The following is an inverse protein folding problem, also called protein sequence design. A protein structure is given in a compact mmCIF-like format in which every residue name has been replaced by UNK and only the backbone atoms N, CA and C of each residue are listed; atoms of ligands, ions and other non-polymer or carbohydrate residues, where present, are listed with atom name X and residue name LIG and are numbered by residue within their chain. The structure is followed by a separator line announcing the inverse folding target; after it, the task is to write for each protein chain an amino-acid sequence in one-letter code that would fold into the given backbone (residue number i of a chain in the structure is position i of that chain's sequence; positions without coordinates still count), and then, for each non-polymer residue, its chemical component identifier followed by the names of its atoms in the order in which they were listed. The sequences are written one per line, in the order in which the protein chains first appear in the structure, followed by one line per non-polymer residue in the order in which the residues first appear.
data_IF_630586637329
#
_entry.id   IF_630586637329
#
_cell.length_a   1.000
_cell.length_b   1.000
_cell.length_c   1.000
_cell.angle_alpha   90.00
_cell.angle_beta   90.00
_cell.angle_gamma   90.00
#
_symmetry.space_group_name_H-M   'P 1'
#
loop_
_entity.id
_entity.type
_entity.pdbx_description
1 polymer ?
#
# COMPACT_ATOMS: atom_id res chain seq x y z
N UNK A 1 27.49 -9.09 7.65
CA UNK A 1 26.24 -9.59 7.20
C UNK A 1 25.37 -10.16 7.49
N UNK A 2 24.99 -10.09 8.63
CA UNK A 2 23.66 -11.37 9.42
C UNK A 2 22.49 -11.50 8.38
N UNK A 3 22.71 -12.81 7.18
CA UNK A 3 21.36 -12.80 6.81
C UNK A 3 20.06 -13.23 7.56
N UNK A 4 19.33 -12.55 7.93
CA UNK A 4 18.37 -12.56 8.13
C UNK A 4 17.51 -13.93 7.71
N UNK A 5 16.40 -15.07 8.12
CA UNK A 5 16.09 -16.34 8.36
C UNK A 5 14.94 -16.14 6.73
N UNK A 6 15.09 -16.77 5.65
CA UNK A 6 14.50 -16.97 4.21
C UNK A 6 12.85 -16.63 4.85
N UNK A 7 12.34 -15.87 3.77
CA UNK A 7 11.14 -15.86 3.84
C UNK A 7 10.57 -17.10 3.47
N UNK A 8 9.08 -17.51 3.78
CA UNK A 8 8.50 -18.36 3.74
C UNK A 8 7.98 -18.82 2.47
N UNK A 9 8.39 -17.84 1.42
CA UNK A 9 7.48 -17.36 0.15
C UNK A 9 9.14 -16.66 -0.67
N UNK A 10 8.59 -16.40 -1.79
CA UNK A 10 10.13 -16.02 -2.98
C UNK A 10 9.97 -14.35 -2.53
N UNK A 11 8.98 -13.87 -2.43
CA UNK A 11 9.06 -11.91 -2.72
C UNK A 11 7.45 -12.06 -1.17
N UNK A 12 7.20 -10.40 -1.06
CA UNK A 12 6.64 -9.85 -0.78
C UNK A 12 6.16 -8.91 -1.52
N UNK A 13 5.06 -8.19 -1.99
CA UNK A 13 4.93 -7.02 -2.28
C UNK A 13 4.04 -5.68 -1.26
N UNK A 14 4.38 -4.62 -2.03
CA UNK A 14 3.92 -3.31 -1.63
C UNK A 14 2.77 -2.63 -2.90
N UNK A 15 1.84 -2.48 -2.11
CA UNK A 15 0.60 -1.91 -2.97
C UNK A 15 0.04 -0.60 -2.54
N UNK A 16 -0.55 0.05 -2.90
CA UNK A 16 -1.54 1.25 -2.80
C UNK A 16 -3.22 1.58 -3.86
N UNK A 17 -3.52 2.18 -2.68
CA UNK A 17 -4.95 2.16 -3.55
C UNK A 17 -5.32 3.99 -2.73
N UNK A 18 -6.73 4.04 -3.60
CA UNK A 18 -7.32 5.51 -2.73
C UNK A 18 -8.85 5.00 -2.54
N UNK A 19 -9.33 5.27 -1.92
CA UNK A 19 -11.44 4.96 -2.45
C UNK A 19 -11.58 5.89 -3.15
N UNK A 20 -13.28 5.52 -3.24
CA UNK A 20 -13.74 5.63 -4.60
C UNK A 20 -14.05 6.97 -4.78
N UNK A 21 -13.87 7.98 -5.74
CA UNK A 21 -14.18 9.20 -5.60
C UNK A 21 -12.91 10.48 -5.43
N UNK A 22 -12.13 9.26 -4.63
CA UNK A 22 -10.70 10.04 -4.27
C UNK A 22 -9.55 9.83 -4.74
N UNK A 23 -8.64 10.32 -5.61
CA UNK A 23 -7.29 9.96 -6.75
C UNK A 23 -6.57 10.52 -5.64
N UNK A 24 -5.38 9.84 -5.38
CA UNK A 24 -4.26 10.53 -4.54
C UNK A 24 -3.02 10.05 -5.99
N UNK A 25 -2.20 11.46 -5.49
CA UNK A 25 -1.00 11.18 -6.58
C UNK A 25 0.03 10.78 -5.76
N UNK A 26 0.94 9.61 -5.70
CA UNK A 26 2.01 9.18 -4.80
C UNK A 26 3.25 10.22 -5.86
N UNK A 27 4.21 11.15 -5.06
CA UNK A 27 4.79 11.94 -5.19
C UNK A 27 6.43 11.18 -4.84
N UNK A 28 5.87 10.30 -3.44
CA UNK A 28 7.23 9.52 -3.42
C UNK A 28 7.09 8.42 -2.33
N UNK A 29 7.73 7.29 -2.53
CA UNK A 29 7.17 6.04 -1.51
C UNK A 29 8.36 5.16 -1.57
N UNK A 30 9.21 4.86 -0.31
CA UNK A 30 10.12 4.34 0.41
C UNK A 30 9.99 3.75 1.48
N UNK A 31 10.80 2.36 1.17
CA UNK A 31 10.89 1.03 2.07
C UNK A 31 11.79 0.99 2.77
N UNK A 32 11.81 0.96 3.86
CA UNK A 32 13.66 0.32 4.93
C UNK A 32 13.17 -0.98 4.99
N UNK A 33 14.00 -1.98 4.81
CA UNK A 33 13.63 -3.56 5.26
C UNK A 33 14.48 -3.48 6.84
N UNK A 34 14.34 -4.71 7.41
CA UNK A 34 14.95 -4.97 8.79
C UNK A 34 16.36 -5.15 8.32
N UNK A 35 17.13 -5.45 7.42
CA UNK A 35 18.43 -5.04 7.33
C UNK A 35 18.97 -3.72 7.14
N UNK A 36 18.11 -2.74 7.03
CA UNK A 36 18.08 -1.78 6.79
C UNK A 36 18.47 -0.61 5.49
N UNK A 37 18.02 -1.79 4.35
CA UNK A 37 18.37 -1.47 2.87
C UNK A 37 16.90 -0.40 2.51
N UNK A 38 17.48 0.24 1.32
CA UNK A 38 16.16 1.70 1.39
C UNK A 38 16.10 1.38 -0.19
N UNK A 39 14.71 0.64 -0.52
CA UNK A 39 14.08 0.97 -1.81
C UNK A 39 13.43 1.53 -2.12
N UNK A 40 13.76 3.08 -2.87
CA UNK A 40 13.34 4.04 -3.53
C UNK A 40 12.24 3.93 -4.72
N UNK A 41 11.72 4.71 -4.97
CA UNK A 41 10.49 4.81 -6.21
C UNK A 41 9.49 3.57 -5.66
N UNK A 42 9.01 3.68 -5.07
CA UNK A 42 8.35 2.53 -4.53
C UNK A 42 7.26 2.37 -5.35
N UNK A 43 6.69 3.48 -5.73
CA UNK A 43 5.11 3.92 -6.53
C UNK A 43 5.16 5.48 -6.77
N UNK A 44 5.18 5.92 -8.02
CA UNK A 44 5.32 6.71 -8.31
C UNK A 44 4.31 7.43 -9.16
N UNK A 45 3.40 7.99 -8.82
CA UNK A 45 2.21 8.05 -10.37
C UNK A 45 0.47 8.63 -9.20
N UNK A 46 -0.20 8.40 -10.24
CA UNK A 46 -2.11 8.29 -9.95
C UNK A 46 -2.00 7.01 -9.62
N UNK A 47 -2.59 6.97 -8.21
CA UNK A 47 -3.37 5.94 -7.72
C UNK A 47 -4.88 6.53 -7.93
N UNK A 48 -6.03 5.58 -8.28
CA UNK A 48 -7.28 5.98 -7.88
C UNK A 48 -7.62 4.61 -7.95
N UNK A 49 -9.00 4.76 -8.10
CA UNK A 49 -10.06 3.09 -7.94
C UNK A 49 -9.75 2.25 -8.88
N UNK A 50 -9.39 1.40 -8.99
CA UNK A 50 -8.91 0.23 -10.05
C UNK A 50 -8.84 0.69 -11.40
N UNK A 51 -7.57 1.30 -11.66
CA UNK A 51 -7.41 0.85 -13.47
C UNK A 51 -6.93 -0.50 -13.70
N UNK A 52 -7.93 -1.79 -13.73
CA UNK A 52 -7.69 -2.43 -14.93
C UNK A 52 -8.97 -3.96 -14.21
N UNK A 53 -9.85 -3.98 -14.72
CA UNK A 53 -9.92 -5.17 -15.03
C UNK A 53 -9.41 -5.81 -15.56
N UNK A 54 -9.06 -7.12 -15.69
CA UNK A 54 -9.11 -8.02 -17.26
C UNK A 54 -9.81 -9.09 -16.46
N UNK A 55 -10.71 -9.65 -17.73
CA UNK A 55 -10.89 -11.20 -17.37
C UNK A 55 -10.52 -12.02 -16.50
N UNK A 56 -11.23 -12.47 -15.70
CA UNK A 56 -10.92 -13.40 -14.70
C UNK A 56 -11.35 -13.62 -13.54
N UNK A 57 -12.27 -13.81 -13.01
CA UNK A 57 -12.89 -14.45 -11.57
C UNK A 57 -14.05 -13.40 -10.96
N UNK A 58 -15.02 -13.94 -11.85
CA UNK A 58 -16.26 -14.11 -11.35
C UNK A 58 -17.35 -13.04 -10.89
N UNK A 59 -18.68 -13.70 -10.71
CA UNK A 59 -19.84 -12.58 -10.39
C UNK A 59 -20.04 -11.94 -8.84
N UNK A 60 -19.08 -11.82 -8.01
CA UNK A 60 -19.31 -11.77 -6.42
C UNK A 60 -18.24 -10.49 -6.22
N UNK A 61 -18.17 -9.04 -7.15
CA UNK A 61 -17.73 -7.89 -6.35
C UNK A 61 -19.22 -7.49 -5.70
N UNK A 62 -19.53 -7.64 -4.47
CA UNK A 62 -20.02 -7.39 -3.50
C UNK A 62 -19.27 -6.51 -2.68
N UNK A 63 -18.78 -5.27 -2.94
CA UNK A 63 -18.84 -3.56 -2.00
C UNK A 63 -19.35 -4.52 -0.48
N UNK A 64 -18.28 -5.27 0.58
CA UNK A 64 -18.75 -4.78 1.67
C UNK A 64 -19.56 -3.70 2.40
N UNK A 65 -21.12 -3.41 2.39
CA UNK A 65 -21.44 -2.23 2.65
C UNK A 65 -20.32 -1.08 3.79
N UNK A 66 -19.17 -1.12 3.96
CA UNK A 66 -17.92 -0.47 4.46
C UNK A 66 -16.97 0.18 2.89
N UNK A 67 -17.11 -0.47 2.15
CA UNK A 67 -16.71 0.23 0.83
C UNK A 67 -15.27 0.16 0.37
N UNK A 68 -14.62 -1.25 1.16
CA UNK A 68 -12.89 -1.66 0.97
C UNK A 68 -13.11 -2.76 -0.13
N UNK A 69 -11.80 -2.65 -0.69
CA UNK A 69 -11.98 -3.93 -2.14
C UNK A 69 -11.55 -5.06 -1.20
N UNK A 70 -11.79 -5.93 -2.13
CA UNK A 70 -11.61 -7.47 -2.12
C UNK A 70 -10.06 -7.60 -2.15
N UNK A 71 -9.74 -7.11 -3.33
CA UNK A 71 -8.18 -7.23 -3.76
C UNK A 71 -7.63 -5.89 -4.38
N UNK A 72 -7.00 -5.20 -3.38
CA UNK A 72 -6.10 -4.23 -4.05
C UNK A 72 -5.18 -4.39 -5.27
N UNK A 73 -5.78 -3.81 -6.53
CA UNK A 73 -4.44 -4.29 -7.89
C UNK A 73 -4.59 -2.91 -8.44
N UNK A 74 -3.24 -2.69 -8.39
CA UNK A 74 -2.52 -1.19 -9.34
C UNK A 74 -1.78 -0.91 -8.37
N UNK A 75 -0.30 -0.58 -8.67
CA UNK A 75 1.10 0.29 -8.20
C UNK A 75 1.57 -1.01 -7.08
N UNK A 76 1.77 -2.25 -7.36
CA UNK A 76 2.13 -3.48 -7.01
C UNK A 76 4.04 -3.13 -7.45
N UNK A 77 4.73 -2.90 -6.22
CA UNK A 77 5.57 -3.64 -6.39
C UNK A 77 6.36 -4.70 -5.68
N UNK A 78 6.98 -5.40 -6.22
CA UNK A 78 7.37 -6.80 -5.53
C UNK A 78 8.80 -6.67 -5.09
N UNK A 79 9.36 -7.20 -4.20
CA UNK A 79 10.47 -7.21 -3.24
C UNK A 79 11.16 -8.96 -3.03
N UNK A 80 11.77 -9.15 -4.01
CA UNK A 80 12.10 -10.98 -3.96
C UNK A 80 13.52 -10.81 -2.88
N UNK A 81 14.43 -9.84 -2.98
CA UNK A 81 15.18 -10.38 -2.19
C UNK A 81 15.40 -9.32 -1.00
N UNK A 82 14.48 -8.96 -0.28
CA UNK A 82 14.32 -8.38 0.77
C UNK A 82 13.72 -8.43 2.22
N UNK A 83 14.32 -8.44 3.00
CA UNK A 83 13.40 -8.37 3.94
C UNK A 83 12.10 -8.42 4.46
N UNK A 84 11.49 -8.35 5.16
CA UNK A 84 10.33 -7.93 5.97
C UNK A 84 10.69 -6.22 5.62
N UNK A 85 9.08 -5.85 5.25
CA UNK A 85 9.62 -4.27 5.88
C UNK A 85 9.71 -4.00 7.43
N UNK A 86 10.43 -3.01 7.79
CA UNK A 86 10.49 -2.12 8.66
C UNK A 86 9.95 -0.58 9.17
N UNK A 87 10.21 0.04 7.90
CA UNK A 87 9.17 1.49 7.78
C UNK A 87 9.16 1.46 6.18
N UNK A 88 7.83 1.97 6.24
CA UNK A 88 7.41 2.81 4.77
C UNK A 88 7.10 4.14 4.79
N UNK A 89 7.95 4.83 3.82
CA UNK A 89 7.61 6.48 3.54
C UNK A 89 6.50 7.25 2.78
N UNK A 90 5.69 7.54 3.13
CA UNK A 90 4.49 7.32 1.55
C UNK A 90 4.33 9.08 1.26
N UNK A 91 4.65 9.93 0.39
CA UNK A 91 4.45 11.41 -0.12
C UNK A 91 3.32 10.97 -0.91
N UNK A 92 1.83 12.01 -0.63
CA UNK A 92 1.19 11.56 -1.76
C UNK A 92 0.07 13.35 -1.79
N UNK A 93 -0.54 13.37 -2.92
CA UNK A 93 -1.46 14.80 -3.15
C UNK A 93 -2.91 14.18 -3.06
N UNK A 94 -3.54 14.37 -2.60
CA UNK A 94 -5.21 14.29 -2.43
C UNK A 94 -5.63 14.81 -3.26
N UNK A 95 -5.79 14.73 -4.64
CA UNK A 95 -6.65 15.19 -5.60
C UNK A 95 -7.90 15.94 -5.07
N UNK A 96 -8.54 15.04 -4.01
CA UNK A 96 -9.98 16.12 -3.45
C UNK A 96 -9.98 17.58 -2.72
N UNK A 97 -8.82 17.14 -2.26
CA UNK A 97 -8.58 17.95 -1.43
C UNK A 97 -7.33 19.20 -1.68
N UNK A 98 -7.38 19.26 -2.60
CA UNK A 98 -5.48 19.92 -3.17
C UNK A 98 -4.41 19.84 -2.26
N UNK A 99 -4.21 18.81 -1.39
CA UNK A 99 -3.55 18.85 0.23
C UNK A 99 -2.67 17.59 0.01
N UNK A 100 -1.11 17.97 0.03
CA UNK A 100 0.19 17.44 0.36
C UNK A 100 0.02 16.53 1.35
N UNK A 101 -0.05 15.53 1.50
CA UNK A 101 0.66 14.44 2.98
C UNK A 101 0.88 13.44 3.05
N UNK A 102 2.39 13.56 4.21
CA UNK A 102 3.31 12.51 4.51
C UNK A 102 2.93 11.82 5.77
N UNK A 103 3.45 10.26 5.47
CA UNK A 103 3.25 9.69 6.54
C UNK A 103 4.53 8.79 6.74
N UNK A 104 5.24 8.19 7.64
CA UNK A 104 6.02 7.25 7.92
C UNK A 104 5.62 5.89 8.62
N UNK A 105 5.50 5.06 8.12
CA UNK A 105 4.34 3.94 8.83
C UNK A 105 5.72 2.83 9.55
N UNK A 106 5.77 2.59 10.60
CA UNK A 106 6.30 1.50 11.74
C UNK A 106 5.83 0.29 11.17
N UNK A 107 6.11 -0.95 10.65
CA UNK A 107 5.67 -2.05 10.66
C UNK A 107 5.97 -3.11 11.45
N UNK A 108 4.95 -3.57 12.49
CA UNK A 108 5.43 -3.64 13.55
C UNK A 108 5.90 -5.42 13.60
N UNK A 109 6.72 -5.88 14.65
CA UNK A 109 7.37 -6.88 14.78
C UNK A 109 5.75 -7.88 14.61
N UNK A 110 4.61 -7.56 15.26
CA UNK A 110 3.16 -8.55 14.82
C UNK A 110 2.95 -8.55 13.45
N UNK A 111 3.13 -7.57 12.91
CA UNK A 111 2.69 -7.55 11.76
C UNK A 111 3.50 -8.50 10.66
N UNK A 112 4.60 -8.13 10.90
CA UNK A 112 6.25 -9.28 9.87
C UNK A 112 5.46 -10.75 10.74
N UNK A 113 5.15 -10.94 12.06
CA UNK A 113 4.55 -12.30 12.43
C UNK A 113 3.69 -13.05 11.60
N UNK A 114 2.53 -11.98 11.34
CA UNK A 114 1.87 -12.27 10.48
C UNK A 114 1.83 -12.62 8.80
N UNK A 115 3.16 -11.90 8.66
CA UNK A 115 3.60 -12.01 7.10
C UNK A 115 3.92 -13.63 7.01
N UNK A 116 4.96 -14.05 7.96
CA UNK A 116 5.42 -14.91 7.62
C UNK A 116 4.69 -16.48 8.24
N UNK A 117 3.15 -16.27 8.61
CA UNK A 117 2.11 -17.41 9.43
C UNK A 117 1.36 -17.68 8.20
N UNK A 118 1.65 -18.96 7.95
CA UNK A 118 1.02 -19.59 6.36
C UNK A 118 -0.58 -19.75 7.35
N UNK A 119 -1.60 -20.20 6.08
CA UNK A 119 -2.66 -20.04 6.63
C UNK A 119 -3.09 -21.03 5.43
N UNK A 120 -4.28 -21.83 5.69
CA UNK A 120 -5.15 -22.92 4.71
C UNK A 120 -6.00 -21.65 4.48
N UNK A 121 -6.24 -21.95 2.88
CA UNK A 121 -7.38 -20.61 2.13
C UNK A 121 -7.62 -21.25 1.02
N UNK A 122 -8.97 -21.58 0.92
CA UNK A 122 -9.69 -22.01 -0.79
C UNK A 122 -9.41 -20.72 -2.04
N UNK A 123 -8.32 -20.93 -2.54
CA UNK A 123 -7.81 -20.07 -3.62
C UNK A 123 -8.87 -19.92 -5.18
N UNK A 124 -9.68 -18.99 -5.40
CA UNK A 124 -10.22 -19.27 -6.18
C UNK A 124 -10.00 -19.34 -7.81
N UNK A 125 -8.80 -18.71 -7.64
CA UNK A 125 -8.15 -18.16 -9.32
C UNK A 125 -7.78 -20.34 -9.65
N UNK A 126 -7.52 -21.20 -8.39
CA UNK A 126 -6.77 -22.60 -8.69
C UNK A 126 -8.00 -23.57 -8.48
N UNK A 127 -8.70 -23.04 -7.91
CA UNK A 127 -10.27 -23.58 -7.16
C UNK A 127 -9.88 -24.85 -6.42
N UNK A 128 -8.97 -24.54 -5.56
CA UNK A 128 -8.19 -25.97 -4.72
C UNK A 128 -8.05 -24.66 -3.03
N UNK A 129 -7.84 -25.73 -1.86
CA UNK A 129 -7.43 -25.18 -1.20
C UNK A 129 -5.83 -25.25 -1.15
N UNK A 130 -5.07 -24.41 -0.55
CA UNK A 130 -3.27 -23.98 -0.47
C UNK A 130 -3.33 -23.33 1.28
N UNK A 131 -2.12 -23.82 1.34
CA UNK A 131 -1.62 -22.87 1.99
C UNK A 131 -1.09 -21.38 1.13
N UNK A 132 -1.22 -20.61 2.07
CA UNK A 132 -1.13 -19.15 1.43
C UNK A 132 -0.58 -17.98 2.42
N UNK A 133 0.18 -17.23 2.27
CA UNK A 133 0.67 -16.06 3.34
C UNK A 133 0.06 -14.89 3.14
N UNK A 134 0.09 -14.24 4.41
CA UNK A 134 -0.06 -12.46 3.97
C UNK A 134 0.94 -11.97 3.30
N UNK A 135 1.79 -11.82 2.13
CA UNK A 135 2.91 -11.25 1.79
C UNK A 135 2.54 -10.18 1.37
N UNK A 136 1.14 -9.56 0.68
CA UNK A 136 1.26 -8.08 0.31
C UNK A 136 0.70 -7.00 1.23
N UNK A 137 1.52 -5.94 1.54
CA UNK A 137 1.33 -4.87 2.28
C UNK A 137 0.83 -3.99 1.54
N UNK A 138 -1.02 -3.85 1.67
CA UNK A 138 -1.13 -2.71 1.08
C UNK A 138 -1.82 -1.43 1.52
N UNK A 139 -1.43 0.27 1.36
CA UNK A 139 -1.57 1.15 1.71
C UNK A 139 -2.81 1.68 1.18
N UNK A 140 -4.02 1.79 1.81
CA UNK A 140 -4.99 2.81 1.42
C UNK A 140 -4.91 4.50 1.86
N UNK A 141 -4.84 4.86 0.95
CA UNK A 141 -4.31 6.33 1.08
C UNK A 141 -6.28 7.03 1.12
N UNK A 142 -6.46 7.58 2.32
CA UNK A 142 -8.02 8.26 2.30
C UNK A 142 -7.80 9.39 2.54
N UNK A 143 -9.10 9.99 2.15
CA UNK A 143 -9.23 11.57 2.61
C UNK A 143 -8.55 12.20 4.07
N UNK A 144 -8.42 13.26 4.49
CA UNK A 144 -8.13 13.50 5.73
C UNK A 144 -6.58 13.05 6.07
N UNK A 145 -6.31 12.85 5.16
CA UNK A 145 -4.57 12.18 5.30
C UNK A 145 -4.35 10.92 6.27
N UNK A 146 -5.35 10.27 5.90
CA UNK A 146 -5.37 8.69 6.62
C UNK A 146 -4.48 7.71 5.67
N UNK A 147 -3.63 7.03 5.87
CA UNK A 147 -2.74 5.79 5.53
C UNK A 147 -3.80 4.63 6.37
N UNK A 148 -4.68 3.80 5.82
CA UNK A 148 -4.79 2.37 6.59
C UNK A 148 -3.74 1.49 5.54
N UNK A 149 -3.46 0.52 6.89
CA UNK A 149 -2.09 -0.42 6.33
C UNK A 149 -3.07 -1.55 6.28
N UNK A 150 -3.20 -2.73 5.45
CA UNK A 150 -3.30 -3.68 5.34
C UNK A 150 -2.43 -4.70 4.87
N UNK A 151 -2.67 -6.11 5.24
CA UNK A 151 -1.88 -7.60 4.91
C UNK A 151 -3.24 -8.65 4.28
N UNK A 152 -2.31 -8.82 3.03
CA UNK A 152 -3.30 -9.57 2.42
C UNK A 152 -2.85 -10.36 1.23
N UNK A 153 -3.22 -11.86 0.84
CA UNK A 153 -2.64 -12.71 0.05
C UNK A 153 -3.39 -13.21 -0.77
N UNK A 154 -2.34 -14.05 -1.61
CA UNK A 154 -3.33 -14.61 -3.18
C UNK A 154 -4.43 -15.04 -3.31
N UNK A 155 -4.60 -15.53 -2.40
CA UNK A 155 -5.51 -16.31 -1.68
C UNK A 155 -6.24 -15.75 -0.53
N UNK A 156 -5.69 -14.83 0.39
CA UNK A 156 -6.53 -14.53 1.38
C UNK A 156 -6.69 -13.02 1.96
N UNK A 157 -8.07 -12.89 1.50
CA UNK A 157 -8.89 -11.43 1.99
C UNK A 157 -8.53 -10.35 2.81
N UNK A 158 -7.78 -9.42 2.78
CA UNK A 158 -7.13 -8.32 3.06
C UNK A 158 -7.41 -8.05 4.74
N UNK A 159 -6.86 -8.22 5.31
CA UNK A 159 -6.95 -7.80 7.11
C UNK A 159 -6.34 -6.28 7.33
N UNK A 160 -7.28 -5.64 8.36
CA UNK A 160 -6.11 -3.80 8.54
C UNK A 160 -5.48 -4.44 9.42
N UNK A 161 -4.01 -3.81 9.63
CA UNK A 161 -4.01 -3.61 11.00
C UNK A 161 -3.41 -2.84 11.88
N UNK A 162 -3.69 -1.43 10.99
CA UNK A 162 -3.26 0.08 11.49
C UNK A 162 -3.96 0.89 10.54
N UNK A 163 -3.59 2.24 11.56
CA UNK A 163 -4.27 4.10 10.48
C UNK A 163 -2.92 4.13 11.49
N UNK A 164 -2.82 5.08 10.03
CA UNK A 164 -1.49 6.28 10.46
C UNK A 164 -2.03 7.59 10.28
N UNK A 165 -1.94 8.59 11.15
CA UNK A 165 -2.35 9.89 10.36
C UNK A 165 -1.21 10.56 10.20
N UNK A 166 -1.58 11.24 8.92
CA UNK A 166 -0.37 11.91 7.42
C UNK A 166 -0.28 13.24 8.39
N UNK A 167 0.99 13.77 8.37
CA UNK A 167 0.87 15.13 8.71
C UNK A 167 0.89 16.04 7.40
N UNK A 168 -0.11 17.20 7.34
CA UNK A 168 -0.37 17.88 6.12
C UNK A 168 1.21 18.84 6.24
N UNK A 169 1.10 18.82 5.17
CA UNK A 169 3.09 19.32 4.22
C UNK A 169 1.97 21.01 4.09
N UNK A 170 2.84 21.78 4.39
CA UNK A 170 2.43 22.86 4.61
C UNK A 170 2.08 23.73 2.88
N UNK A 171 1.08 24.43 2.46
CA UNK A 171 1.68 24.94 0.92
C UNK A 171 2.70 25.78 1.23
N UNK A 172 3.94 25.53 0.18
CA UNK A 172 5.03 26.67 -0.20
C UNK A 172 4.27 27.77 -0.22
N UNK A 173 4.60 29.14 0.30
CA UNK A 173 4.36 30.00 -0.57
C UNK A 173 4.87 30.40 -1.63
N UNK A 174 3.99 30.26 -2.86
CA UNK A 174 4.35 30.66 -4.14
C UNK A 174 4.90 32.34 -4.26
N UNK A 175 6.39 32.06 -4.36
CA UNK A 175 7.38 33.29 -4.11
C UNK A 175 7.22 33.97 -5.78
N UNK A 176 6.16 34.22 -6.23
CA UNK A 176 6.76 35.77 -7.53
C UNK A 176 6.12 35.31 -8.88
N UNK A 177 5.39 36.07 -9.44
CA UNK A 177 5.52 37.11 -10.18
C UNK A 177 5.36 38.60 -9.85
N UNK A 178 5.94 39.34 -9.87
CA UNK A 178 5.99 40.82 -9.32
C UNK A 178 4.86 41.55 -9.89
N UNK A 179 4.69 42.65 -8.79
CA UNK A 179 3.38 43.20 -9.05
C UNK A 179 4.56 44.37 -10.42
N UNK A 180 3.85 44.53 -11.61
CA UNK A 180 3.91 45.67 -12.42
C UNK A 180 3.20 46.96 -12.08
N UNK A 181 3.36 48.23 -11.21
CA UNK A 181 2.73 49.21 -11.45
C UNK A 181 3.22 50.28 -12.42
N UNK A 182 3.10 50.15 -13.39
CA UNK A 182 2.95 51.18 -13.80
C UNK A 182 1.86 51.19 -15.59
#
# INVERSE_FOLDING_TARGET
MVNGPALPYDAWALDFFAPPKVWAWIEKAEVVDLNGNVFSGAEIGRVSTMSSSPLHLGPSFLFKPNGYPEHAMGSERRFDDASLPRLIYVRWKSLAEVQTYEAVIEISELARAIMLKSEEAYCRRVGKRKMDYRNILTIGLEPDGIATVYLEGSCLQATQIMQVQATIQPKVPYRGASNRSE
#
